data_IF_086472367430
#
_entry.id   IF_086472367430
#
_cell.length_a   1.000
_cell.length_b   1.000
_cell.length_c   1.000
_cell.angle_alpha   90.00
_cell.angle_beta   90.00
_cell.angle_gamma   90.00
#
_symmetry.space_group_name_H-M   'P 1'
#
loop_
_entity.id
_entity.type
_entity.pdbx_description
1 polymer ?
#
# COMPACT_ATOMS: atom_id res chain seq x y z
N UNK A 1 -22.63 6.27 -14.21
CA UNK A 1 -23.07 4.40 -13.68
C UNK A 1 -23.10 3.92 -15.38
N UNK A 2 -22.02 2.67 -15.62
CA UNK A 2 -22.22 2.15 -16.77
C UNK A 2 -23.67 1.22 -16.69
N UNK A 3 -24.12 1.14 -18.20
CA UNK A 3 -25.35 0.44 -18.78
C UNK A 3 -25.32 -0.54 -18.43
N UNK A 4 -26.15 -1.49 -17.38
CA UNK A 4 -26.28 -2.57 -17.31
C UNK A 4 -26.89 -3.19 -18.51
N UNK A 5 -25.44 -3.90 -19.23
CA UNK A 5 -26.11 -5.04 -20.18
C UNK A 5 -27.16 -5.87 -20.31
N UNK A 6 -27.91 -5.93 -20.80
CA UNK A 6 -29.67 -6.92 -21.44
C UNK A 6 -28.71 -8.31 -21.77
N UNK A 7 -28.62 -8.97 -21.10
CA UNK A 7 -28.40 -10.39 -21.64
C UNK A 7 -29.72 -10.92 -22.76
N UNK A 8 -29.28 -11.06 -23.69
CA UNK A 8 -29.75 -11.35 -25.11
C UNK A 8 -30.33 -13.16 -24.68
N UNK A 9 -31.13 -13.67 -24.26
CA UNK A 9 -31.76 -15.15 -24.54
C UNK A 9 -31.52 -15.89 -25.77
N UNK A 10 -30.60 -17.21 -26.00
CA UNK A 10 -31.10 -18.55 -26.01
C UNK A 10 -29.43 -18.89 -26.42
N UNK A 11 -28.14 -18.49 -26.37
CA UNK A 11 -27.29 -19.43 -26.23
C UNK A 11 -26.54 -19.33 -24.96
N UNK A 12 -26.84 -18.49 -23.93
CA UNK A 12 -26.31 -18.36 -22.80
C UNK A 12 -25.77 -19.55 -21.52
N UNK A 13 -27.03 -20.51 -21.77
CA UNK A 13 -26.98 -21.95 -21.22
C UNK A 13 -25.94 -22.54 -21.03
N UNK A 14 -25.28 -22.83 -21.98
CA UNK A 14 -24.16 -23.39 -22.06
C UNK A 14 -22.00 -22.83 -21.73
N UNK A 15 -22.49 -21.34 -21.76
CA UNK A 15 -21.27 -20.49 -21.62
C UNK A 15 -21.23 -19.95 -20.05
N UNK A 16 -22.34 -20.33 -19.35
CA UNK A 16 -22.61 -19.81 -18.19
C UNK A 16 -21.51 -20.23 -17.31
N UNK A 17 -21.24 -21.42 -17.29
CA UNK A 17 -20.06 -22.19 -16.47
C UNK A 17 -18.71 -21.44 -17.16
N UNK A 18 -18.59 -21.04 -18.11
CA UNK A 18 -17.50 -20.90 -18.39
C UNK A 18 -17.12 -19.24 -17.61
N UNK A 19 -17.63 -18.48 -17.20
CA UNK A 19 -17.59 -17.57 -17.00
C UNK A 19 -16.94 -16.85 -15.47
N UNK A 20 -15.61 -16.85 -15.15
CA UNK A 20 -15.17 -16.14 -13.79
C UNK A 20 -15.36 -14.74 -14.04
N UNK A 21 -15.84 -14.36 -12.53
CA UNK A 21 -15.98 -13.27 -11.96
C UNK A 21 -15.24 -12.88 -11.22
N UNK A 22 -14.41 -12.36 -11.06
CA UNK A 22 -13.47 -11.43 -9.87
C UNK A 22 -13.91 -10.25 -9.32
N UNK A 23 -13.50 -9.95 -8.45
CA UNK A 23 -14.46 -8.72 -7.66
C UNK A 23 -13.16 -8.35 -6.62
N UNK A 24 -12.48 -6.91 -7.01
CA UNK A 24 -11.50 -6.51 -5.48
C UNK A 24 -12.87 -5.68 -4.55
N UNK A 25 -12.26 -5.27 -3.24
CA UNK A 25 -13.25 -4.34 -2.39
C UNK A 25 -12.51 -4.28 -1.13
N UNK A 26 -12.70 -2.97 -0.78
CA UNK A 26 -11.81 -2.58 0.41
C UNK A 26 -12.15 -3.22 1.95
N UNK A 27 -13.49 -3.30 1.81
CA UNK A 27 -14.31 -4.11 2.70
C UNK A 27 -15.27 -5.62 2.15
N UNK A 28 -15.00 -6.22 3.06
CA UNK A 28 -15.86 -7.77 2.89
C UNK A 28 -16.94 -7.40 2.62
N UNK A 29 -17.28 -6.01 1.70
CA UNK A 29 -18.78 -6.07 1.48
C UNK A 29 -19.81 -5.78 2.63
N UNK A 30 -19.09 -5.29 3.98
CA UNK A 30 -20.11 -5.13 5.27
C UNK A 30 -19.91 -3.59 5.39
N UNK A 31 -19.89 -3.04 4.69
CA UNK A 31 -19.01 -1.91 4.71
C UNK A 31 -18.06 -1.10 5.76
N UNK A 32 -17.50 0.07 6.34
CA UNK A 32 -16.72 0.14 7.61
C UNK A 32 -17.47 0.63 8.84
N UNK A 33 -17.27 -0.73 9.81
CA UNK A 33 -17.92 -0.52 10.97
C UNK A 33 -17.08 0.53 11.54
N UNK A 34 -15.87 0.59 11.46
CA UNK A 34 -15.00 1.64 12.15
C UNK A 34 -14.82 3.10 11.60
N UNK A 35 -15.86 3.22 10.39
CA UNK A 35 -15.89 5.11 9.49
C UNK A 35 -14.42 4.99 8.84
N UNK A 36 -13.21 3.92 8.69
CA UNK A 36 -12.27 3.98 7.94
C UNK A 36 -12.55 4.46 6.32
N UNK A 37 -13.03 3.63 5.90
CA UNK A 37 -13.31 3.37 4.50
C UNK A 37 -15.38 4.24 4.31
N UNK A 38 -14.81 5.34 4.43
CA UNK A 38 -16.60 6.12 4.39
C UNK A 38 -16.78 6.22 3.19
N UNK A 39 -17.66 6.02 2.29
CA UNK A 39 -18.56 6.06 0.94
C UNK A 39 -18.52 4.50 0.61
N UNK A 40 -17.91 3.67 1.36
CA UNK A 40 -18.35 2.00 1.39
C UNK A 40 -19.96 1.63 1.31
N UNK A 41 -20.54 1.13 0.94
CA UNK A 41 -21.65 0.44 1.12
C UNK A 41 -21.57 -0.58 1.68
N UNK A 42 -22.73 -1.24 2.19
CA UNK A 42 -22.93 -2.73 2.58
C UNK A 42 -22.94 -3.57 1.41
N UNK A 43 -22.94 -4.31 1.13
CA UNK A 43 -23.72 -4.81 -0.18
C UNK A 43 -24.63 -5.99 0.22
N UNK A 44 -25.67 -7.05 -0.20
CA UNK A 44 -26.49 -7.53 -0.29
C UNK A 44 -26.13 -8.66 -0.03
N UNK A 45 -26.58 -9.38 1.21
CA UNK A 45 -25.70 -10.96 1.20
C UNK A 45 -25.92 -11.71 0.26
N UNK A 46 -27.04 -11.81 -0.14
CA UNK A 46 -27.32 -12.70 -1.64
C UNK A 46 -26.42 -12.49 -2.33
N UNK A 47 -26.04 -11.10 -3.30
CA UNK A 47 -24.85 -10.68 -3.63
C UNK A 47 -23.62 -11.87 -3.15
N UNK A 48 -23.45 -11.06 -1.99
CA UNK A 48 -21.61 -11.68 -1.01
C UNK A 48 -21.75 -12.96 -1.76
N UNK A 49 -23.05 -14.02 -1.11
CA UNK A 49 -22.94 -15.37 -1.44
C UNK A 49 -22.69 -15.81 -2.99
N UNK A 50 -23.15 -15.06 -3.82
CA UNK A 50 -22.31 -15.32 -5.41
C UNK A 50 -20.98 -15.72 -5.29
N UNK A 51 -20.07 -14.76 -4.56
CA UNK A 51 -18.94 -15.56 -4.62
C UNK A 51 -18.36 -16.37 -3.35
N UNK A 52 -18.36 -17.43 -3.81
CA UNK A 52 -17.55 -18.79 -3.43
C UNK A 52 -16.45 -18.65 -2.11
N UNK A 53 -15.59 -17.80 -3.65
CA UNK A 53 -14.11 -17.67 -2.06
C UNK A 53 -13.97 -16.43 -2.25
N UNK A 54 -13.65 -16.02 -0.88
CA UNK A 54 -13.21 -14.55 -0.66
C UNK A 54 -11.39 -15.15 -0.08
N UNK A 55 -10.87 -14.55 -0.84
CA UNK A 55 -9.64 -14.16 0.14
C UNK A 55 -9.03 -12.47 0.39
N UNK A 56 -8.34 -12.75 1.74
CA UNK A 56 -8.03 -11.23 1.97
C UNK A 56 -6.38 -11.33 1.69
N UNK A 57 -6.26 -10.51 1.10
CA UNK A 57 -4.71 -9.78 0.50
C UNK A 57 -4.32 -8.96 1.71
N UNK A 58 -3.15 -9.62 2.15
CA UNK A 58 -2.01 -8.82 3.09
C UNK A 58 -1.04 -7.77 2.45
N UNK A 59 -0.45 -6.76 3.06
CA UNK A 59 0.70 -6.48 2.54
C UNK A 59 1.82 -7.55 2.09
N UNK A 60 2.53 -7.23 0.60
CA UNK A 60 3.98 -7.96 0.86
C UNK A 60 4.62 -8.00 1.72
N UNK A 61 5.33 -9.38 2.18
CA UNK A 61 6.35 -9.02 2.83
C UNK A 61 7.58 -8.53 2.75
N UNK A 62 8.21 -7.93 3.37
CA UNK A 62 9.34 -6.79 3.57
C UNK A 62 10.25 -7.29 2.31
N UNK A 63 10.88 -8.36 2.09
CA UNK A 63 11.52 -8.99 1.28
C UNK A 63 10.80 -8.61 -0.09
N UNK A 64 10.11 -9.09 0.01
CA UNK A 64 8.93 -9.04 -1.56
C UNK A 64 8.81 -7.67 -2.11
N UNK A 65 8.67 -6.68 -1.07
CA UNK A 65 7.67 -5.80 -1.44
C UNK A 65 9.55 -4.43 -1.99
N UNK A 66 10.37 -4.92 -1.01
CA UNK A 66 12.08 -4.45 -1.79
C UNK A 66 11.76 -4.85 -3.10
N UNK A 67 11.90 -5.99 -3.30
CA UNK A 67 11.96 -6.53 -4.70
C UNK A 67 10.98 -6.00 -5.57
N UNK A 68 9.78 -5.60 -5.45
CA UNK A 68 9.02 -5.10 -6.15
C UNK A 68 9.82 -3.24 -6.38
N UNK A 69 9.95 -3.19 -5.25
CA UNK A 69 10.10 -1.12 -5.53
C UNK A 69 11.39 -1.20 -5.93
N UNK A 70 12.15 -1.91 -6.12
CA UNK A 70 13.57 -2.42 -7.18
C UNK A 70 13.74 -2.31 -8.21
N UNK A 71 12.54 -3.15 -8.74
CA UNK A 71 12.04 -3.33 -9.91
C UNK A 71 11.89 -1.76 -10.47
N UNK A 72 10.93 -1.26 -9.58
CA UNK A 72 10.21 -0.23 -10.43
C UNK A 72 10.94 1.02 -10.42
N UNK A 73 12.14 1.03 -9.44
CA UNK A 73 13.28 2.10 -9.59
C UNK A 73 13.82 2.07 -10.00
N UNK A 74 14.52 0.99 -11.08
CA UNK A 74 15.38 0.17 -12.33
C UNK A 74 14.47 0.92 -13.50
N UNK A 75 13.16 1.03 -13.93
CA UNK A 75 12.37 1.95 -14.43
C UNK A 75 12.45 2.72 -14.35
N UNK A 76 12.77 3.84 -13.38
CA UNK A 76 12.44 5.14 -13.51
C UNK A 76 14.03 6.07 -13.52
N UNK A 77 14.99 4.96 -13.62
CA UNK A 77 16.56 5.50 -13.31
C UNK A 77 16.91 6.20 -12.01
N UNK A 78 16.03 5.73 -11.21
CA UNK A 78 16.52 6.55 -9.66
C UNK A 78 16.68 5.24 -8.56
N UNK A 79 17.63 4.63 -8.61
CA UNK A 79 17.80 3.71 -8.10
C UNK A 79 18.73 3.91 -6.75
N UNK A 80 17.88 3.79 -5.79
CA UNK A 80 18.70 4.13 -4.15
C UNK A 80 18.66 3.03 -3.20
N UNK A 81 19.37 1.75 -3.51
CA UNK A 81 19.02 0.46 -2.67
C UNK A 81 18.54 0.47 -1.14
N UNK A 82 19.65 1.58 -0.86
CA UNK A 82 19.71 2.13 1.15
C UNK A 82 18.13 2.45 1.50
N UNK A 83 17.74 2.87 -0.01
CA UNK A 83 16.58 4.16 0.69
C UNK A 83 15.33 3.75 0.65
N UNK A 84 15.41 2.52 -0.70
CA UNK A 84 14.46 1.37 -0.68
C UNK A 84 14.13 0.46 0.41
N UNK A 85 15.45 0.27 1.09
CA UNK A 85 15.17 -0.78 2.53
C UNK A 85 14.89 -0.11 3.40
N UNK A 86 14.90 1.62 3.51
CA UNK A 86 14.76 2.19 4.63
C UNK A 86 12.93 2.61 4.52
N UNK A 87 12.98 2.86 3.11
CA UNK A 87 11.44 2.97 3.28
C UNK A 87 10.30 1.76 3.44
N UNK A 88 10.94 0.66 3.44
CA UNK A 88 9.88 -0.77 2.97
C UNK A 88 9.82 -1.07 4.92
N UNK A 89 11.35 -0.10 5.51
CA UNK A 89 11.09 -0.89 7.04
C UNK A 89 10.33 0.47 7.69
N UNK A 90 10.15 1.43 7.20
CA UNK A 90 9.44 2.64 7.50
C UNK A 90 8.05 1.92 7.68
N UNK A 91 7.92 1.80 6.42
CA UNK A 91 5.87 1.13 5.84
C UNK A 91 5.74 0.44 7.17
N UNK A 92 6.38 -0.70 7.26
CA UNK A 92 6.49 -2.16 8.09
C UNK A 92 6.31 -1.54 9.42
N UNK A 93 6.85 -0.63 9.99
CA UNK A 93 6.62 0.00 11.11
C UNK A 93 5.55 0.65 11.40
N UNK A 94 5.00 1.20 10.67
CA UNK A 94 3.37 2.06 10.45
C UNK A 94 2.61 1.12 10.55
N UNK A 95 2.28 -0.01 9.52
CA UNK A 95 1.34 -0.82 9.62
C UNK A 95 1.33 -1.51 11.12
N UNK A 96 2.46 -1.81 11.51
CA UNK A 96 2.18 -2.59 12.75
C UNK A 96 1.68 -1.61 13.71
N UNK A 97 2.34 -0.55 14.00
CA UNK A 97 1.40 0.45 14.77
C UNK A 97 0.01 0.74 14.21
N UNK A 98 -0.46 0.73 13.32
CA UNK A 98 -1.63 0.97 13.05
C UNK A 98 -2.44 -0.42 13.39
N UNK A 99 -2.12 -1.56 12.87
CA UNK A 99 -2.90 -3.14 13.49
C UNK A 99 -2.92 -2.82 14.95
N UNK A 100 -2.25 -2.33 15.74
CA UNK A 100 -2.20 -1.97 17.86
C UNK A 100 -3.29 -1.16 17.73
N UNK A 101 -3.13 0.04 16.52
CA UNK A 101 -4.24 0.74 16.97
C UNK A 101 -3.58 2.64 17.53
N UNK A 102 -2.29 2.28 17.24
CA UNK A 102 -1.76 3.13 17.69
C UNK A 102 -1.34 4.32 16.59
N UNK A 103 -1.87 4.13 15.90
CA UNK A 103 -1.83 5.44 14.92
C UNK A 103 -3.47 5.08 13.53
N UNK A 104 -3.74 6.09 13.21
CA UNK A 104 -5.18 5.77 12.30
C UNK A 104 -5.03 5.69 10.69
N UNK A 105 -3.97 6.12 10.23
CA UNK A 105 -3.08 5.93 9.10
C UNK A 105 -2.35 5.09 8.36
N UNK A 106 -2.12 4.84 7.16
CA UNK A 106 -1.14 3.75 6.95
C UNK A 106 -0.26 4.07 5.26
N UNK A 107 0.79 3.51 5.55
CA UNK A 107 1.49 3.67 4.42
C UNK A 107 1.28 2.20 3.49
N UNK A 108 0.66 2.70 2.36
CA UNK A 108 0.37 1.63 1.42
C UNK A 108 1.50 1.24 0.55
N UNK A 109 1.58 -0.12 -0.06
CA UNK A 109 2.78 -0.16 -1.29
C UNK A 109 2.50 0.61 -2.37
N UNK A 110 1.64 1.03 -2.39
CA UNK A 110 1.26 1.97 -3.44
C UNK A 110 1.69 3.57 -3.23
N UNK A 111 1.76 3.48 -1.91
CA UNK A 111 2.50 4.67 -1.23
C UNK A 111 3.71 5.21 -1.75
N UNK A 112 4.44 3.97 -1.52
CA UNK A 112 5.92 3.81 -1.56
C UNK A 112 6.07 3.78 -3.24
N UNK A 113 5.76 3.66 -3.86
CA UNK A 113 6.00 3.49 -5.34
C UNK A 113 5.51 5.09 -5.59
N UNK A 114 4.15 5.75 -5.25
CA UNK A 114 4.15 7.49 -4.93
C UNK A 114 5.69 8.00 -4.53
N UNK A 115 6.20 7.97 -3.82
CA UNK A 115 7.10 8.43 -3.03
C UNK A 115 9.14 8.15 -3.83
N UNK A 116 8.67 7.11 -4.80
CA UNK A 116 10.05 6.38 -5.08
C UNK A 116 9.69 7.57 -6.85
N UNK A 117 8.49 7.54 -7.31
CA UNK A 117 8.21 8.48 -8.24
C UNK A 117 8.97 9.95 -8.03
N UNK A 118 8.31 10.32 -7.11
CA UNK A 118 8.69 12.03 -6.35
C UNK A 118 10.47 11.92 -6.01
N UNK A 119 10.75 11.33 -5.47
CA UNK A 119 12.34 10.77 -5.38
C UNK A 119 13.10 10.96 -7.00
N UNK A 120 12.41 10.42 -8.22
CA UNK A 120 12.81 10.36 -9.33
C UNK A 120 12.50 11.83 -9.92
N UNK A 121 11.57 12.68 -9.65
CA UNK A 121 11.46 14.07 -10.07
C UNK A 121 12.46 15.36 -9.10
N UNK A 122 12.50 15.00 -7.53
CA UNK A 122 13.35 16.18 -6.95
C UNK A 122 14.64 15.67 -6.77
N UNK A 123 15.13 14.49 -6.40
CA UNK A 123 16.48 13.57 -6.60
C UNK A 123 16.53 13.90 -4.97
N UNK A 124 15.36 13.98 -4.25
CA UNK A 124 15.35 14.54 -2.48
C UNK A 124 14.89 13.44 -1.51
N UNK A 125 15.28 12.79 -1.20
CA UNK A 125 14.79 12.06 0.03
C UNK A 125 13.25 12.40 0.72
N UNK A 126 14.00 13.27 1.30
CA UNK A 126 12.88 13.41 2.58
C UNK A 126 11.98 14.88 2.21
N UNK A 127 12.19 15.64 1.04
CA UNK A 127 11.63 15.85 -0.02
C UNK A 127 10.64 15.67 -0.62
N UNK A 128 10.67 14.19 -1.61
CA UNK A 128 9.80 12.98 -1.78
C UNK A 128 9.03 12.63 -1.05
N UNK A 129 9.41 11.90 0.34
CA UNK A 129 8.35 11.42 1.45
C UNK A 129 7.22 12.68 1.69
N UNK A 130 7.88 13.99 2.21
CA UNK A 130 6.58 14.85 2.63
C UNK A 130 6.18 15.23 1.70
N UNK A 131 6.32 15.43 0.44
CA UNK A 131 5.25 15.57 -0.88
C UNK A 131 4.07 14.47 -0.46
N UNK A 132 4.76 13.10 -0.51
CA UNK A 132 2.95 12.10 -0.68
C UNK A 132 2.94 12.07 0.70
N UNK A 133 3.03 12.61 1.94
CA UNK A 133 2.48 12.83 3.58
C UNK A 133 1.50 14.00 3.38
N UNK A 134 1.48 14.97 2.94
CA UNK A 134 0.88 16.03 2.79
C UNK A 134 -0.72 15.80 2.59
N UNK A 135 -1.46 14.86 2.24
CA UNK A 135 -2.60 14.39 2.37
C UNK A 135 -2.88 14.27 3.57
N UNK A 136 -2.27 13.29 5.08
CA UNK A 136 -2.53 13.72 6.19
C UNK A 136 -2.85 14.38 7.02
N UNK A 137 -2.93 14.74 8.42
CA UNK A 137 -2.71 15.61 8.87
C UNK A 137 -1.86 16.48 9.46
N UNK A 138 -1.27 17.28 10.08
CA UNK A 138 0.22 17.65 10.19
C UNK A 138 0.53 17.07 11.36
N UNK A 139 0.18 16.28 12.50
CA UNK A 139 0.44 15.42 13.46
C UNK A 139 1.07 13.96 12.86
N UNK A 140 -0.04 13.54 12.39
CA UNK A 140 0.57 12.45 11.58
C UNK A 140 1.32 11.96 10.88
N UNK A 141 1.35 13.23 9.95
CA UNK A 141 2.59 13.68 9.20
C UNK A 141 3.94 13.63 9.94
N UNK A 142 4.01 14.85 10.79
CA UNK A 142 5.21 14.78 11.94
C UNK A 142 5.78 13.66 12.80
N UNK A 143 4.96 12.93 12.87
CA UNK A 143 4.93 11.50 13.46
C UNK A 143 5.77 10.53 12.43
N UNK A 144 5.48 10.44 11.22
CA UNK A 144 5.33 9.33 10.20
C UNK A 144 7.11 9.81 9.83
N UNK A 145 7.38 10.94 9.78
CA UNK A 145 8.77 11.89 9.09
C UNK A 145 10.00 11.58 10.41
N UNK A 146 9.44 12.00 11.49
CA UNK A 146 10.24 11.41 12.71
C UNK A 146 10.90 10.23 12.60
N UNK A 147 9.77 9.40 12.36
CA UNK A 147 9.93 7.76 12.84
C UNK A 147 11.31 7.74 11.34
N UNK A 148 10.77 7.94 9.93
CA UNK A 148 11.76 7.96 9.21
C UNK A 148 13.44 8.53 9.48
N UNK A 149 13.26 9.79 10.05
CA UNK A 149 14.84 10.42 10.22
C UNK A 149 15.48 9.49 11.53
N UNK A 150 14.98 8.75 12.45
CA UNK A 150 15.15 7.69 13.51
C UNK A 150 16.16 6.65 12.19
N UNK A 151 14.75 5.86 11.47
CA UNK A 151 15.61 4.48 10.85
C UNK A 151 16.66 5.06 9.80
N UNK A 152 16.59 6.48 9.22
CA UNK A 152 17.72 6.77 8.15
C UNK A 152 19.00 6.78 9.00
N UNK A 153 18.66 7.88 9.90
CA UNK A 153 19.94 8.20 11.40
C UNK A 153 20.77 6.84 11.64
N UNK A 154 19.97 5.68 12.36
CA UNK A 154 20.63 4.28 13.22
C UNK A 154 21.53 3.55 11.76
N UNK A 155 20.75 3.83 10.76
CA UNK A 155 21.50 2.78 9.80
C UNK A 155 22.80 3.72 9.39
N UNK A 156 23.10 4.48 9.29
CA UNK A 156 24.35 5.72 9.69
C UNK A 156 25.05 5.56 10.61
N UNK A 157 24.86 5.46 12.30
CA UNK A 157 25.65 4.88 12.77
C UNK A 157 26.01 3.33 12.96
N UNK A 158 25.23 2.30 12.12
CA UNK A 158 25.91 1.08 12.18
C UNK A 158 27.27 1.05 11.00
N UNK A 159 26.66 2.13 10.26
CA UNK A 159 28.36 1.77 9.01
C UNK A 159 29.69 2.79 9.67
N UNK A 160 29.28 3.67 10.45
CA UNK A 160 30.49 4.68 10.98
C UNK A 160 30.95 3.23 11.97
N UNK A 161 30.37 2.41 12.65
CA UNK A 161 30.60 1.62 13.94
C UNK A 161 32.06 0.65 13.28
N UNK A 162 31.64 0.23 11.73
CA UNK A 162 32.32 -0.84 11.35
C UNK A 162 33.80 -0.04 10.42
N UNK A 163 33.71 1.37 10.55
CA UNK A 163 34.49 2.18 10.00
C UNK A 163 35.76 2.08 11.34
N UNK A 164 35.30 2.05 12.65
CA UNK A 164 35.93 2.35 13.57
C UNK A 164 36.55 0.85 14.24
N UNK A 165 36.25 -0.27 13.35
CA UNK A 165 36.49 -1.73 14.30
C UNK A 165 37.82 -2.37 12.67
N UNK A 166 37.93 -1.52 11.80
CA UNK A 166 39.20 -1.89 10.50
C UNK A 166 40.02 -1.39 10.99
#
# INVERSE_FOLDING_TARGET
RPPISTLSSSSAASDVYKRQVIATANTKGKGSDDGRFIGTNVLNEAFLERFPLTFEQEYPTPAIETKMLNNYCKELDACDDKYIANLVTWADMIRRTFKEGGVDEVISTRRLVHIIRAYAIFSDRVKAIKVCLNRFDDETKQSFMDLYDKIDGEVDMSNVTQLFNS
#
